data_IF_694949242654
#
_entry.id   IF_694949242654
#
_cell.length_a   1.000
_cell.length_b   1.000
_cell.length_c   1.000
_cell.angle_alpha   90.00
_cell.angle_beta   90.00
_cell.angle_gamma   90.00
#
_symmetry.space_group_name_H-M   'P 1'
#
loop_
_entity.id
_entity.type
_entity.pdbx_description
1 polymer ?
#
# COMPACT_ATOMS: atom_id res chain seq x y z
N UNK A 1 -10.74 24.40 -7.93
CA UNK A 1 -10.85 23.35 -7.23
C UNK A 1 -10.97 22.39 -8.25
N UNK A 2 -9.96 21.08 -8.17
CA UNK A 2 -10.07 20.07 -9.16
C UNK A 2 -9.79 18.66 -8.90
N UNK A 3 -10.82 17.56 -8.52
CA UNK A 3 -10.16 16.27 -7.93
C UNK A 3 -9.94 15.78 -9.48
N UNK A 4 -8.47 14.36 -8.61
CA UNK A 4 -8.33 13.61 -9.35
C UNK A 4 -8.26 12.15 -8.59
N UNK A 5 -8.35 10.86 -9.49
CA UNK A 5 -8.58 10.05 -9.01
C UNK A 5 -7.52 8.67 -9.32
N UNK A 6 -6.75 8.33 -8.52
CA UNK A 6 -5.77 7.13 -9.08
C UNK A 6 -5.85 6.03 -8.86
N UNK A 7 -5.69 5.13 -9.39
CA UNK A 7 -5.77 3.52 -9.24
C UNK A 7 -3.99 3.22 -8.58
N UNK A 8 -4.17 2.07 -7.75
CA UNK A 8 -2.75 1.31 -7.57
C UNK A 8 -3.37 0.07 -7.02
N UNK A 9 -2.38 -0.66 -7.73
CA UNK A 9 -2.81 -2.72 -7.50
C UNK A 9 -0.95 -3.24 -7.17
N UNK A 10 -0.93 -3.94 -6.43
CA UNK A 10 0.28 -4.61 -6.28
C UNK A 10 -0.03 -5.88 -6.23
N UNK A 11 0.94 -6.97 -6.07
CA UNK A 11 0.81 -8.55 -5.95
C UNK A 11 1.85 -8.90 -5.40
N UNK A 12 2.18 -9.52 -4.09
CA UNK A 12 3.72 -10.07 -3.47
C UNK A 12 2.95 -12.21 -3.76
N UNK A 13 4.13 -12.72 -4.20
CA UNK A 13 4.03 -14.08 -3.83
C UNK A 13 4.49 -14.40 -2.06
N UNK A 14 3.63 -14.97 -1.66
CA UNK A 14 4.45 -15.39 0.14
C UNK A 14 5.04 -16.88 -0.02
N UNK A 15 5.86 -16.61 0.81
CA UNK A 15 6.90 -17.50 1.10
C UNK A 15 7.06 -17.64 2.47
N UNK A 16 7.30 -18.98 3.40
CA UNK A 16 7.90 -19.26 4.53
C UNK A 16 8.85 -18.73 5.11
N UNK A 17 8.59 -18.68 6.70
CA UNK A 17 9.99 -18.24 7.20
C UNK A 17 9.92 -16.68 7.45
N UNK A 18 8.63 -15.22 5.97
CA UNK A 18 9.29 -14.20 5.75
C UNK A 18 8.10 -13.55 6.99
N UNK A 19 8.62 -12.12 7.33
CA UNK A 19 7.46 -11.65 8.13
C UNK A 19 6.29 -11.04 6.84
N UNK A 20 5.43 -10.94 7.65
CA UNK A 20 4.16 -10.32 6.97
C UNK A 20 3.96 -8.78 7.56
N UNK A 21 4.61 -8.18 6.31
CA UNK A 21 3.71 -6.56 6.84
C UNK A 21 3.09 -6.03 5.96
N UNK A 22 1.96 -5.59 6.55
CA UNK A 22 0.77 -5.21 5.52
C UNK A 22 0.01 -3.40 6.42
N UNK A 23 0.25 -2.10 5.57
CA UNK A 23 -0.11 -1.66 6.17
C UNK A 23 0.94 -0.89 7.05
N UNK A 24 1.86 -1.04 7.24
CA UNK A 24 3.08 -0.67 7.90
C UNK A 24 3.12 -1.95 9.37
N UNK A 25 2.35 -2.47 9.42
CA UNK A 25 2.19 -3.56 10.57
C UNK A 25 2.83 -4.84 10.20
N UNK A 26 3.21 -5.69 11.21
CA UNK A 26 3.89 -6.52 11.33
C UNK A 26 2.71 -7.56 11.84
N UNK A 27 2.41 -8.39 11.05
CA UNK A 27 0.66 -9.13 11.13
C UNK A 27 2.00 -10.68 11.64
N UNK A 28 1.24 -11.52 12.94
CA UNK A 28 1.59 -12.59 13.11
C UNK A 28 1.25 -14.18 12.34
N UNK A 29 1.86 -14.23 11.26
CA UNK A 29 1.94 -14.80 10.08
C UNK A 29 2.85 -16.00 10.22
N UNK A 30 2.98 -17.08 9.49
CA UNK A 30 3.48 -18.15 9.06
C UNK A 30 4.94 -17.97 7.65
N UNK A 31 4.06 -16.91 6.79
CA UNK A 31 4.38 -16.82 5.36
C UNK A 31 4.54 -15.02 5.27
N UNK A 32 5.20 -14.50 4.51
CA UNK A 32 5.52 -13.24 4.22
C UNK A 32 5.62 -12.64 2.66
N UNK A 33 5.85 -11.73 2.67
CA UNK A 33 5.88 -11.44 0.65
C UNK A 33 7.33 -11.43 0.64
N UNK A 34 7.38 -12.14 -0.71
CA UNK A 34 8.62 -12.18 -1.42
C UNK A 34 8.78 -10.88 -2.27
N UNK A 35 9.73 -10.09 -1.93
CA UNK A 35 9.98 -8.50 -2.64
C UNK A 35 11.47 -8.11 -1.94
N UNK A 36 11.60 -6.96 -2.77
CA UNK A 36 13.00 -6.31 -3.00
C UNK A 36 13.13 -4.97 -2.00
N UNK A 37 12.12 -4.84 -0.92
CA UNK A 37 11.80 -4.02 0.18
C UNK A 37 11.36 -4.53 0.72
N UNK A 38 10.18 -4.22 2.11
CA UNK A 38 9.47 -5.13 3.26
C UNK A 38 8.11 -5.84 2.41
N UNK A 39 7.96 -5.40 1.20
CA UNK A 39 6.87 -5.93 0.58
C UNK A 39 5.78 -5.65 0.74
N UNK A 40 5.23 -4.39 1.45
CA UNK A 40 4.16 -3.94 1.94
C UNK A 40 3.32 -3.92 0.81
N UNK A 41 2.14 -4.97 0.36
CA UNK A 41 1.42 -4.72 -0.68
C UNK A 41 0.80 -3.44 -0.75
N UNK A 42 -0.17 -3.29 0.30
CA UNK A 42 -0.65 -2.14 0.72
C UNK A 42 -0.17 -0.61 0.74
N UNK A 43 0.67 -0.45 1.08
CA UNK A 43 1.75 0.73 0.91
C UNK A 43 2.16 0.36 -0.78
N UNK A 44 2.88 0.01 -1.52
CA UNK A 44 3.04 -0.08 -2.37
C UNK A 44 1.82 0.48 -3.39
N UNK A 45 0.52 -0.65 -3.11
CA UNK A 45 -0.44 -0.16 -3.94
C UNK A 45 -0.56 1.42 -3.42
N UNK A 46 -1.15 1.65 -2.59
CA UNK A 46 -1.29 3.10 -2.19
C UNK A 46 -0.28 4.46 -2.80
N UNK A 47 1.04 4.19 -2.58
CA UNK A 47 1.58 4.90 -3.20
C UNK A 47 1.67 5.14 -4.43
N UNK A 48 1.53 4.00 -5.53
CA UNK A 48 1.00 3.72 -6.96
C UNK A 48 -0.42 4.88 -7.31
N UNK A 49 -1.09 4.70 -6.27
CA UNK A 49 -2.75 5.21 -6.69
C UNK A 49 -2.20 6.77 -6.65
N UNK A 50 -1.50 7.53 -5.15
CA UNK A 50 -1.42 8.68 -5.12
C UNK A 50 0.07 9.57 -6.39
N UNK A 51 1.14 8.67 -6.80
CA UNK A 51 1.55 9.11 -7.63
C UNK A 51 0.27 9.08 -8.65
N UNK A 52 -0.13 8.18 -9.82
CA UNK A 52 -1.19 8.42 -10.70
C UNK A 52 -1.87 9.16 -10.28
N UNK A 53 -2.70 9.51 -9.53
CA UNK A 53 -3.91 10.54 -9.23
C UNK A 53 -2.90 11.78 -9.68
N UNK A 54 -1.93 12.28 -9.61
CA UNK A 54 -0.84 13.34 -9.73
C UNK A 54 -0.31 13.61 -10.75
N UNK A 55 -0.73 12.28 -11.58
CA UNK A 55 0.59 12.11 -12.71
C UNK A 55 1.64 12.08 -12.72
N UNK A 56 2.28 11.63 -12.08
CA UNK A 56 4.00 11.65 -11.62
C UNK A 56 4.36 10.20 -12.11
N UNK A 57 3.91 9.29 -12.26
CA UNK A 57 4.04 7.80 -13.15
C UNK A 57 3.68 6.55 -11.73
N UNK A 58 5.11 6.30 -11.49
CA UNK A 58 4.89 4.73 -10.32
C UNK A 58 5.89 4.28 -9.40
N UNK A 59 5.67 3.67 -8.42
CA UNK A 59 6.59 3.27 -7.62
C UNK A 59 8.21 3.02 -8.28
N UNK A 60 7.98 2.18 -9.23
CA UNK A 60 8.86 1.65 -9.72
C UNK A 60 9.83 3.19 -10.25
N UNK A 61 9.28 3.89 -11.04
CA UNK A 61 9.97 5.28 -11.91
C UNK A 61 10.65 5.73 -10.26
N UNK A 62 10.34 6.03 -9.30
CA UNK A 62 10.68 6.77 -8.16
C UNK A 62 11.61 5.78 -6.94
N UNK A 63 11.56 4.80 -7.33
CA UNK A 63 12.15 3.35 -6.21
C UNK A 63 12.49 2.72 -7.01
N UNK A 64 13.10 2.65 -8.07
CA UNK A 64 13.94 1.26 -9.01
C UNK A 64 14.15 0.47 -8.24
N UNK A 65 14.30 -1.17 -7.98
CA UNK A 65 13.73 -2.24 -7.28
C UNK A 65 15.74 -2.85 -7.90
N UNK A 66 16.37 -1.89 -8.42
CA UNK A 66 17.91 -2.18 -8.88
C UNK A 66 18.83 -1.38 -8.42
N UNK A 67 18.13 -0.25 -7.73
CA UNK A 67 18.55 0.70 -6.29
C UNK A 67 18.85 -0.37 -5.26
N UNK A 68 20.46 -0.34 -4.65
CA UNK A 68 20.69 -1.09 -3.53
C UNK A 68 19.91 -0.69 -2.45
N UNK A 69 20.30 0.86 -2.74
CA UNK A 69 19.33 1.94 -1.45
C UNK A 69 17.90 1.36 -0.76
N UNK A 70 17.05 0.75 -1.39
CA UNK A 70 15.82 0.25 -1.60
C UNK A 70 16.01 -1.22 -0.81
N UNK A 71 16.74 -1.75 -0.45
CA UNK A 71 16.72 -3.27 -0.67
C UNK A 71 16.53 -3.38 1.19
N UNK A 72 15.14 -4.17 1.32
CA UNK A 72 15.01 -4.61 2.77
C UNK A 72 13.74 -2.91 3.18
N UNK A 73 13.79 -2.08 2.52
CA UNK A 73 13.34 -0.50 2.71
C UNK A 73 12.26 -0.61 3.48
N UNK A 74 11.58 0.06 4.56
CA UNK A 74 10.43 -0.20 5.08
C UNK A 74 9.50 1.18 4.00
N UNK A 75 8.97 0.39 3.66
CA UNK A 75 7.39 0.64 2.78
C UNK A 75 6.70 1.89 3.23
N UNK A 76 6.61 2.18 4.26
CA UNK A 76 6.43 3.51 4.74
C UNK A 76 7.09 5.27 4.45
N UNK A 77 8.54 4.68 4.14
CA UNK A 77 9.15 5.70 3.12
C UNK A 77 8.69 5.85 2.06
N UNK A 78 8.17 5.18 1.06
CA UNK A 78 7.75 5.79 -0.08
C UNK A 78 6.63 6.35 -0.04
N UNK A 79 5.78 5.92 1.05
CA UNK A 79 4.35 7.08 1.03
C UNK A 79 5.01 8.48 1.81
N UNK A 80 6.08 8.59 2.37
CA UNK A 80 6.23 9.71 2.75
C UNK A 80 6.83 10.69 1.89
N UNK A 81 7.69 10.04 0.97
CA UNK A 81 8.20 10.45 -0.18
C UNK A 81 6.92 11.06 -1.29
N UNK A 82 6.27 9.78 -1.33
CA UNK A 82 5.03 10.68 -2.76
C UNK A 82 4.48 11.49 -1.66
N UNK A 83 4.07 11.75 -0.21
CA UNK A 83 3.49 12.90 0.02
C UNK A 83 4.31 14.10 -0.11
N UNK A 84 5.63 14.12 0.04
CA UNK A 84 6.33 15.31 -0.32
C UNK A 84 6.23 15.80 -2.01
N UNK A 85 6.53 14.64 -2.69
CA UNK A 85 6.17 14.95 -3.95
C UNK A 85 4.54 15.60 -4.36
N UNK A 86 3.21 15.28 -3.90
CA UNK A 86 2.25 15.86 -3.73
C UNK A 86 1.76 17.19 -2.95
N UNK A 87 3.17 17.79 -2.08
CA UNK A 87 2.53 18.98 -1.55
C UNK A 87 3.33 19.54 -2.35
N UNK A 88 4.52 19.39 -3.10
CA UNK A 88 5.10 20.08 -4.05
C UNK A 88 4.32 20.80 -5.09
N UNK A 89 3.26 19.64 -5.71
CA UNK A 89 2.44 19.57 -6.53
C UNK A 89 1.65 20.53 -6.16
N UNK A 90 1.34 20.66 -4.71
CA UNK A 90 0.04 21.84 -4.27
C UNK A 90 -1.37 20.64 -4.64
N UNK A 91 -1.02 19.44 -4.13
CA UNK A 91 -2.20 18.48 -3.91
C UNK A 91 -2.29 18.06 -2.47
N UNK A 92 -3.64 17.97 -2.36
CA UNK A 92 -4.25 17.22 -0.75
C UNK A 92 -4.93 15.92 -0.85
N UNK A 93 -4.58 15.06 -0.35
CA UNK A 93 -5.45 13.97 -0.24
C UNK A 93 -6.53 13.64 0.36
N UNK A 94 -7.49 13.97 -0.18
CA UNK A 94 -9.17 13.81 -0.18
C UNK A 94 -9.45 12.33 0.65
N UNK A 95 -9.30 11.73 0.22
CA UNK A 95 -9.95 9.95 0.64
C UNK A 95 -8.80 9.02 0.08
N UNK A 96 -8.64 7.57 0.57
CA UNK A 96 -8.32 6.49 0.00
C UNK A 96 -8.89 5.48 0.46
N UNK A 97 -9.38 4.69 -0.30
CA UNK A 97 -10.29 2.98 -0.33
C UNK A 97 -9.32 2.88 -0.42
N UNK A 98 -9.07 1.64 0.35
CA UNK A 98 -8.22 0.04 -0.19
C UNK A 98 -9.13 -1.11 0.71
N UNK A 99 -8.92 -1.84 -0.63
CA UNK A 99 -9.30 -3.31 -0.55
C UNK A 99 -7.81 -4.55 -0.88
N UNK A 100 -7.14 -5.00 0.38
CA UNK A 100 -6.58 -6.25 0.66
C UNK A 100 -7.05 -7.53 0.49
N UNK A 101 -6.50 -8.02 -0.61
CA UNK A 101 -7.29 -9.43 -0.53
C UNK A 101 -5.77 -11.11 -0.41
N UNK A 102 -6.60 -11.41 0.77
CA UNK A 102 -5.76 -13.00 1.37
C UNK A 102 -6.09 -13.70 1.74
N UNK A 103 -6.00 -14.83 1.64
CA UNK A 103 -7.08 -16.03 2.22
C UNK A 103 -6.77 -15.63 3.91
N UNK A 104 -5.49 -15.69 4.19
CA UNK A 104 -5.33 -15.51 5.29
C UNK A 104 -3.68 -15.00 5.51
N UNK A 105 -3.89 -13.81 6.63
CA UNK A 105 -4.37 -13.74 8.12
C UNK A 105 -5.77 -13.22 7.61
N UNK A 106 -6.73 -12.92 8.87
CA UNK A 106 -7.66 -12.25 8.71
C UNK A 106 -7.12 -10.65 9.13
N UNK A 107 -7.36 -9.95 8.23
CA UNK A 107 -6.73 -8.79 8.18
C UNK A 107 -7.70 -7.77 9.24
N UNK A 108 -9.10 -7.88 9.33
CA UNK A 108 -9.91 -6.60 10.08
C UNK A 108 -9.28 -6.29 11.52
N UNK A 109 -8.81 -7.33 12.51
CA UNK A 109 -8.79 -6.66 13.83
C UNK A 109 -7.40 -6.04 13.84
N UNK A 110 -6.75 -5.67 13.09
CA UNK A 110 -5.56 -5.00 12.84
C UNK A 110 -5.76 -3.43 12.07
N UNK A 111 -7.28 -3.33 10.97
CA UNK A 111 -7.44 -2.22 10.32
C UNK A 111 -6.76 -0.77 11.34
N UNK A 112 -7.62 -0.86 12.57
CA UNK A 112 -7.17 0.50 13.28
C UNK A 112 -6.03 0.90 13.15
N UNK A 113 -4.79 -0.47 13.50
CA UNK A 113 -3.11 -0.13 13.57
C UNK A 113 -2.51 0.06 12.30
N UNK A 114 -3.24 -0.23 10.90
CA UNK A 114 -2.91 -0.09 10.15
C UNK A 114 -2.98 1.50 9.43
N UNK A 115 -4.33 1.67 9.50
CA UNK A 115 -5.12 2.84 9.24
C UNK A 115 -4.10 4.53 10.53
N UNK A 116 -3.57 4.43 10.94
CA UNK A 116 -3.02 5.11 12.04
C UNK A 116 -1.53 5.50 11.22
N UNK A 117 -1.32 3.73 11.10
CA UNK A 117 0.38 3.76 10.55
C UNK A 117 0.48 4.53 8.79
N UNK A 118 -0.66 4.02 8.10
CA UNK A 118 -0.75 4.95 6.86
C UNK A 118 -0.94 6.24 6.62
N UNK A 119 -2.08 6.61 7.75
CA UNK A 119 -2.29 8.34 7.58
C UNK A 119 -1.04 9.13 8.47
N UNK A 120 -0.65 8.52 9.68
CA UNK A 120 0.71 9.39 10.14
C UNK A 120 2.24 9.45 8.83
N UNK A 121 2.11 8.22 8.14
CA UNK A 121 3.29 8.42 6.90
C UNK A 121 2.94 9.24 6.01
N UNK A 122 1.41 9.84 5.74
CA UNK A 122 0.69 10.82 4.77
C UNK A 122 0.63 11.86 5.26
N UNK A 123 0.24 12.16 7.02
CA UNK A 123 0.20 13.24 7.26
C UNK A 123 -0.82 13.70 7.57
N UNK A 124 -2.17 12.68 6.74
CA UNK A 124 -3.76 12.93 6.95
C UNK A 124 -4.25 12.78 8.25
N UNK A 125 -5.50 13.19 8.56
CA UNK A 125 -6.05 12.37 9.67
C UNK A 125 -6.85 11.14 8.79
N UNK A 126 -6.88 10.17 10.02
CA UNK A 126 -7.16 8.33 9.84
C UNK A 126 -8.39 8.28 9.60
N UNK A 127 -9.58 9.63 9.27
CA UNK A 127 -10.70 9.38 8.92
C UNK A 127 -10.70 9.29 7.14
N UNK A 128 -9.51 9.75 6.70
CA UNK A 128 -9.55 9.62 5.16
C UNK A 128 -8.74 8.49 4.59
N UNK A 129 -8.42 7.15 5.93
CA UNK A 129 -7.88 5.79 5.24
C UNK A 129 -9.56 4.84 5.38
N UNK A 130 -9.53 4.42 4.36
CA UNK A 130 -10.87 3.56 4.35
C UNK A 130 -9.95 2.53 3.78
N UNK A 131 -10.30 0.89 4.74
CA UNK A 131 -9.59 -0.37 4.98
C UNK A 131 -10.64 -1.91 4.38
N UNK A 132 -10.61 -2.24 3.54
CA UNK A 132 -11.72 -3.81 3.08
C UNK A 132 -10.42 -4.97 2.69
N UNK A 133 -11.19 -6.12 3.28
CA UNK A 133 -10.48 -7.09 3.39
C UNK A 133 -11.15 -8.19 2.28
N UNK A 134 -10.65 -8.97 1.65
CA UNK A 134 -11.40 -10.08 0.87
C UNK A 134 -10.53 -11.29 0.84
N UNK A 135 -11.26 -12.63 0.63
CA UNK A 135 -10.78 -14.19 0.33
C UNK A 135 -10.87 -13.88 -1.25
N UNK A 136 -10.00 -14.74 -1.83
CA UNK A 136 -10.89 -15.08 -3.19
C UNK A 136 -11.50 -16.55 -3.27
N UNK A 137 -12.01 -17.04 -2.44
CA UNK A 137 -12.84 -17.95 -2.36
C UNK A 137 -12.01 -19.34 -2.32
N UNK A 138 -10.88 -19.51 -2.29
CA UNK A 138 -10.24 -20.35 -2.15
C UNK A 138 -9.64 -20.71 -4.12
N UNK A 139 -9.89 -19.68 -4.99
CA UNK A 139 -9.66 -19.55 -6.17
C UNK A 139 -8.17 -19.15 -6.54
N UNK A 140 -7.78 -19.48 -7.33
CA UNK A 140 -6.24 -18.89 -8.31
C UNK A 140 -5.36 -19.15 -7.08
N UNK A 141 -3.89 -17.97 -7.41
CA UNK A 141 -2.94 -17.85 -6.64
C UNK A 141 -3.11 -17.48 -5.06
N UNK A 142 -4.09 -16.46 -5.30
CA UNK A 142 -4.34 -15.85 -3.61
C UNK A 142 -5.10 -16.62 -2.98
N UNK A 143 -5.56 -17.57 -3.67
CA UNK A 143 -6.96 -18.59 -3.26
C UNK A 143 -6.35 -19.85 -2.75
N UNK A 144 -5.12 -20.29 -3.08
CA UNK A 144 -4.18 -21.07 -2.30
C UNK A 144 -3.30 -20.54 -1.09
N UNK A 145 -4.08 -19.53 -0.97
CA UNK A 145 -2.45 -18.74 0.16
C UNK A 145 -1.35 -18.86 -0.59
N UNK A 146 -0.92 -18.66 -2.28
CA UNK A 146 0.33 -18.40 -2.43
C UNK A 146 0.77 -16.92 -2.88
N UNK A 147 -0.20 -15.73 -2.66
CA UNK A 147 -0.18 -14.79 -3.06
C UNK A 147 -1.11 -13.82 -2.18
N UNK A 148 -0.39 -12.38 -2.10
CA UNK A 148 -0.91 -11.09 -1.61
C UNK A 148 -1.54 -10.58 -2.53
N UNK A 149 -2.47 -9.88 -2.54
CA UNK A 149 -3.04 -8.13 -3.59
C UNK A 149 -3.31 -7.13 -2.88
N UNK A 150 -3.38 -6.28 -2.92
CA UNK A 150 -4.20 -4.81 -2.94
C UNK A 150 -4.45 -3.60 -3.96
N UNK A 151 -5.67 -3.40 -4.23
CA UNK A 151 -6.45 -2.38 -4.66
C UNK A 151 -6.30 -1.02 -3.89
N UNK A 152 -5.79 0.16 -4.71
CA UNK A 152 -6.29 1.56 -3.86
C UNK A 152 -6.76 1.93 -4.86
N UNK A 153 -7.63 2.88 -4.13
CA UNK A 153 -8.13 4.21 -4.83
C UNK A 153 -7.74 5.36 -4.11
N UNK A 154 -7.20 6.08 -4.22
CA UNK A 154 -7.07 7.37 -3.74
C UNK A 154 -7.37 8.47 -4.40
N UNK A 155 -8.20 9.78 -3.67
CA UNK A 155 -8.96 11.01 -4.10
C UNK A 155 -8.16 12.50 -4.06
N UNK A 156 -7.38 12.74 -4.74
CA UNK A 156 -6.38 14.07 -4.20
C UNK A 156 -7.60 15.33 -4.85
N UNK A 157 -7.11 16.65 -4.23
CA UNK A 157 -7.86 17.85 -4.37
C UNK A 157 -6.41 18.97 -4.94
N UNK A 158 -6.63 19.72 -5.80
CA UNK A 158 -5.70 21.11 -5.73
C UNK A 158 -6.24 22.31 -5.04
N UNK A 159 -4.95 22.41 -4.30
CA UNK A 159 -4.80 22.98 -3.18
C UNK A 159 -4.90 24.75 -3.98
#
# INVERSE_FOLDING_TARGET
MSTRCGIGYDLHRLAEGRKLIVGGIELPFDKGPVGHSDGDVLAHALCDALLGAAGLGDIGTHFPDTDPKWKGANSMLFLEHAKKLLDEKQFAIEHVDAVVITEKPKLGPHFPRMREALAGALGVGVEKIHLKAKTNEGVDAIGRGEAIAAHVVATLNSR
#
